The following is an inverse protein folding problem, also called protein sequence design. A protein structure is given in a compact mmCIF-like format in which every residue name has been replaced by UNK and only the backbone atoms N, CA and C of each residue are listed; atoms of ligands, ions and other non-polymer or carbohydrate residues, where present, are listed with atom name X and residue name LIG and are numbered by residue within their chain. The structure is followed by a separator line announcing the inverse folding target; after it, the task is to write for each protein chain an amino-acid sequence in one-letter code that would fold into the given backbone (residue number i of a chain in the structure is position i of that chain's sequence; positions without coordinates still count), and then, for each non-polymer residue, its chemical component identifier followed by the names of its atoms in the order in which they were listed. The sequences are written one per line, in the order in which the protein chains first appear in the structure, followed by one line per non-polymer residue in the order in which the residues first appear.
data_IF_889568537184
#
_entry.id   IF_889568537184
#
_cell.length_a   1.000
_cell.length_b   1.000
_cell.length_c   1.000
_cell.angle_alpha   90.00
_cell.angle_beta   90.00
_cell.angle_gamma   90.00
#
_symmetry.space_group_name_H-M   'P 1'
#
loop_
_entity.id
_entity.type
_entity.pdbx_description
1 polymer ?
#
# COMPACT_ATOMS: atom_id res chain seq x y z
N UNK A 1 16.14 -10.39 26.35
CA UNK A 1 15.00 -10.45 25.12
C UNK A 1 14.40 -8.50 25.30
N UNK A 2 14.09 -8.19 24.25
CA UNK A 2 13.36 -6.37 24.33
C UNK A 2 12.44 -6.53 24.98
N UNK A 3 12.05 -5.89 25.88
CA UNK A 3 10.41 -5.93 26.04
C UNK A 3 9.48 -4.99 25.01
N UNK A 4 8.30 -5.67 24.08
CA UNK A 4 7.63 -5.28 22.78
C UNK A 4 6.56 -4.42 23.45
N UNK A 5 6.51 -3.64 23.83
CA UNK A 5 5.65 -2.35 24.83
C UNK A 5 4.14 -2.37 23.42
N UNK A 6 4.76 -2.30 22.10
CA UNK A 6 3.82 -2.30 20.88
C UNK A 6 2.93 -3.42 20.67
N UNK A 7 2.98 -4.65 21.41
CA UNK A 7 2.26 -5.70 20.91
C UNK A 7 0.89 -5.60 22.14
N UNK A 8 0.92 -4.65 23.18
CA UNK A 8 0.03 -4.38 24.68
C UNK A 8 -0.85 -3.25 23.95
N UNK A 9 -0.12 -2.34 23.49
CA UNK A 9 -0.29 -1.36 23.60
C UNK A 9 0.38 -0.08 22.37
N UNK A 10 -0.28 -0.98 20.79
CA UNK A 10 -0.08 -0.57 19.51
C UNK A 10 -0.11 1.48 19.51
N UNK A 11 -0.89 2.06 20.40
CA UNK A 11 -1.25 3.46 20.35
C UNK A 11 -0.10 4.34 21.40
N UNK A 12 0.76 3.22 22.33
CA UNK A 12 2.01 3.76 22.53
C UNK A 12 3.03 4.18 21.18
N UNK A 13 3.49 5.85 22.27
CA UNK A 13 4.20 6.49 20.64
C UNK A 13 5.17 7.30 21.46
N UNK A 14 5.21 7.08 22.90
CA UNK A 14 6.16 7.78 24.03
C UNK A 14 6.50 7.00 25.14
N UNK A 15 7.93 6.54 25.32
CA UNK A 15 8.09 5.76 26.25
C UNK A 15 9.53 5.98 26.76
N UNK A 16 9.82 5.63 28.09
CA UNK A 16 11.22 5.85 28.72
C UNK A 16 11.88 4.59 28.76
N UNK A 17 12.81 4.35 28.47
CA UNK A 17 13.77 2.65 28.31
C UNK A 17 15.30 3.17 28.78
N UNK A 18 15.87 2.23 28.66
CA UNK A 18 17.58 2.33 28.90
C UNK A 18 17.86 1.33 27.72
N UNK A 19 19.12 2.05 27.70
CA UNK A 19 19.95 1.33 26.63
C UNK A 19 20.59 0.59 27.04
N UNK A 20 20.22 -1.00 26.29
CA UNK A 20 20.74 -2.35 26.71
C UNK A 20 22.22 -2.70 26.57
N UNK A 21 22.26 -2.36 25.21
CA UNK A 21 23.50 -2.31 24.06
C UNK A 21 24.01 -1.74 23.16
N UNK A 22 24.93 -1.12 22.61
CA UNK A 22 25.57 -0.50 21.45
C UNK A 22 26.14 -0.73 20.31
N UNK A 23 25.44 -1.46 19.49
CA UNK A 23 26.16 -2.39 18.43
C UNK A 23 27.46 -1.62 17.20
N UNK A 24 28.66 -1.74 17.11
CA UNK A 24 29.33 -1.20 16.02
C UNK A 24 28.17 -1.08 14.55
N UNK A 25 28.35 -0.29 13.87
CA UNK A 25 28.79 -0.03 12.77
C UNK A 25 28.13 -1.07 11.71
N UNK A 26 27.33 -0.83 11.29
CA UNK A 26 26.54 -2.36 10.70
C UNK A 26 25.70 -2.05 8.92
N UNK A 27 25.46 -3.03 8.18
CA UNK A 27 25.14 -2.90 6.94
C UNK A 27 25.59 -1.78 5.78
N UNK A 28 24.37 -1.60 4.36
CA UNK A 28 25.53 -0.70 3.65
C UNK A 28 25.71 0.33 3.93
N UNK A 29 25.15 1.22 4.75
CA UNK A 29 25.29 2.55 5.32
C UNK A 29 25.85 2.93 6.65
N UNK A 30 26.90 1.77 7.12
CA UNK A 30 27.66 1.59 8.18
C UNK A 30 26.78 2.79 9.35
N UNK A 31 25.34 2.46 9.80
CA UNK A 31 24.97 2.88 10.73
C UNK A 31 25.03 2.47 12.59
N UNK A 32 24.72 2.83 13.25
CA UNK A 32 25.20 2.56 14.72
C UNK A 32 23.62 2.14 14.87
N UNK A 33 23.78 0.75 16.19
CA UNK A 33 22.40 -0.07 16.06
C UNK A 33 22.82 0.26 17.89
N UNK A 34 21.26 0.26 18.41
CA UNK A 34 21.49 0.51 19.57
C UNK A 34 20.26 -0.75 19.72
N UNK A 35 20.55 -0.90 21.19
CA UNK A 35 19.42 -2.25 21.96
C UNK A 35 19.14 -1.90 22.82
N UNK A 36 17.72 -1.66 23.12
CA UNK A 36 16.52 -0.71 24.39
C UNK A 36 16.20 -2.15 25.17
N UNK A 37 16.15 -1.78 26.32
CA UNK A 37 15.74 -2.83 27.11
C UNK A 37 13.85 -3.01 27.15
N UNK A 38 13.12 -1.57 26.53
CA UNK A 38 12.03 -2.04 26.38
C UNK A 38 11.62 -0.47 25.09
N UNK A 39 11.20 -1.41 24.03
CA UNK A 39 10.52 -0.41 23.03
C UNK A 39 9.07 -0.51 22.28
N UNK A 40 8.86 0.94 22.39
CA UNK A 40 7.56 1.04 21.18
C UNK A 40 7.57 1.32 20.12
N UNK A 41 8.75 1.30 19.50
CA UNK A 41 8.83 0.81 18.00
C UNK A 41 9.02 -0.55 17.13
N UNK A 42 8.15 -0.61 16.40
CA UNK A 42 7.62 -1.66 16.18
C UNK A 42 8.84 -2.13 14.58
N UNK A 43 9.54 -3.52 14.36
CA UNK A 43 10.78 -3.37 13.54
C UNK A 43 9.41 -4.05 12.54
N UNK A 44 10.43 -4.72 11.18
CA UNK A 44 10.01 -4.66 9.97
C UNK A 44 9.40 -6.32 10.35
N UNK A 45 8.42 -6.88 9.77
CA UNK A 45 7.64 -8.33 10.23
C UNK A 45 6.52 -8.22 9.91
N UNK A 46 5.90 -9.62 9.53
CA UNK A 46 4.64 -9.94 8.84
C UNK A 46 4.35 -9.07 7.72
N UNK A 47 5.06 -8.33 6.78
CA UNK A 47 4.79 -7.66 5.54
C UNK A 47 4.15 -6.26 6.08
N UNK A 48 4.39 -5.71 7.56
CA UNK A 48 4.31 -4.12 8.05
C UNK A 48 5.94 -3.59 7.82
N UNK A 49 6.03 -2.43 7.86
CA UNK A 49 7.29 -1.87 7.61
C UNK A 49 7.55 -1.48 9.07
N UNK A 50 8.54 -1.31 9.55
CA UNK A 50 9.17 -0.67 10.82
C UNK A 50 8.45 0.77 10.44
N UNK A 51 8.55 1.46 12.43
CA UNK A 51 8.78 2.58 12.38
C UNK A 51 10.03 3.55 12.43
N UNK A 52 9.52 4.66 12.20
CA UNK A 52 10.84 5.50 12.44
C UNK A 52 10.55 6.28 13.59
N UNK A 53 11.36 7.00 14.53
CA UNK A 53 11.20 8.38 15.31
C UNK A 53 12.61 8.59 15.97
N UNK A 54 12.17 9.25 16.90
CA UNK A 54 13.37 9.57 18.16
C UNK A 54 13.43 9.35 19.30
N UNK A 55 15.58 9.26 19.28
CA UNK A 55 15.50 8.97 20.66
C UNK A 55 16.24 10.52 21.26
N UNK A 56 16.17 10.77 22.56
CA UNK A 56 16.25 11.49 23.25
C UNK A 56 16.87 11.05 24.46
N UNK A 57 18.46 11.62 24.72
CA UNK A 57 18.79 11.29 25.96
C UNK A 57 18.78 12.74 26.69
N UNK A 58 19.12 12.78 28.25
CA UNK A 58 19.24 13.57 29.12
C UNK A 58 20.29 14.75 28.63
N UNK A 59 21.04 14.76 27.75
CA UNK A 59 22.12 15.73 26.97
C UNK A 59 20.74 16.79 26.22
N UNK A 60 19.26 16.23 26.16
CA UNK A 60 18.14 16.69 24.77
C UNK A 60 18.80 16.59 23.43
N UNK A 61 20.40 15.73 23.47
CA UNK A 61 20.72 15.23 21.94
C UNK A 61 19.30 14.25 21.47
N UNK A 62 18.48 14.71 20.29
CA UNK A 62 17.88 13.95 19.48
C UNK A 62 18.35 13.32 18.92
N UNK A 63 18.82 11.87 18.32
CA UNK A 63 18.73 10.93 17.54
C UNK A 63 17.66 10.20 16.72
N UNK A 64 17.92 10.49 15.63
CA UNK A 64 16.74 10.14 14.61
C UNK A 64 16.99 8.54 14.04
N UNK A 65 15.91 8.22 14.45
CA UNK A 65 15.89 5.99 14.37
C UNK A 65 15.84 5.98 12.73
N UNK A 66 16.10 5.53 11.58
CA UNK A 66 16.38 5.31 10.54
C UNK A 66 15.47 3.88 10.09
N UNK A 67 15.49 3.24 10.72
CA UNK A 67 15.51 1.81 10.83
C UNK A 67 15.55 0.60 12.09
N UNK A 68 14.08 -0.19 12.26
CA UNK A 68 14.23 -0.96 13.62
C UNK A 68 13.88 -2.36 12.58
N UNK A 69 15.01 -3.28 13.09
CA UNK A 69 15.31 -4.74 12.91
C UNK A 69 14.68 -5.38 13.89
N UNK A 70 14.37 -6.87 13.55
CA UNK A 70 14.41 -8.03 14.74
C UNK A 70 15.84 -8.89 14.49
N UNK A 71 16.38 -9.22 15.68
CA UNK A 71 18.01 -10.09 15.22
C UNK A 71 17.48 -11.70 15.32
N UNK A 72 18.29 -12.68 14.62
CA UNK A 72 17.65 -14.02 14.99
C UNK A 72 17.28 -14.10 16.34
N UNK A 73 18.09 -13.75 17.46
CA UNK A 73 17.69 -13.86 18.82
C UNK A 73 16.48 -13.32 19.16
N UNK A 74 15.89 -12.63 18.59
CA UNK A 74 14.63 -12.17 18.89
C UNK A 74 14.49 -10.41 19.31
N UNK A 75 16.26 -9.48 19.62
CA UNK A 75 16.67 -8.22 20.04
C UNK A 75 16.10 -7.35 18.90
N UNK A 76 15.41 -6.34 19.65
CA UNK A 76 14.83 -5.25 18.81
C UNK A 76 16.48 -3.83 18.56
N UNK A 77 16.66 -3.71 17.26
CA UNK A 77 18.18 -3.09 17.01
C UNK A 77 17.03 -1.69 16.16
N UNK A 78 17.45 -0.36 16.84
CA UNK A 78 17.37 0.36 16.45
C UNK A 78 18.59 1.43 15.34
N UNK A 79 18.81 0.94 14.35
CA UNK A 79 19.35 2.13 13.56
C UNK A 79 19.37 3.39 13.59
N UNK A 80 20.39 4.03 13.70
CA UNK A 80 20.52 5.95 13.75
C UNK A 80 20.85 5.92 12.45
N UNK A 81 20.96 7.73 12.28
CA UNK A 81 21.22 8.00 10.70
C UNK A 81 22.36 8.27 11.36
N UNK A 82 22.74 9.13 12.25
CA UNK A 82 24.45 9.84 13.07
C UNK A 82 24.61 8.69 14.04
N UNK A 83 25.92 8.36 14.07
CA UNK A 83 26.68 8.49 15.25
C UNK A 83 26.23 9.02 16.59
N UNK A 84 25.93 8.05 17.84
CA UNK A 84 25.87 9.04 18.83
C UNK A 84 26.57 8.63 19.84
N UNK A 85 26.70 9.05 20.84
CA UNK A 85 27.71 8.84 22.39
C UNK A 85 26.83 8.09 23.12
N UNK A 86 26.04 7.05 22.54
CA UNK A 86 25.36 6.41 23.87
C UNK A 86 26.07 5.15 24.19
N UNK A 87 25.58 5.10 25.59
CA UNK A 87 26.81 4.44 26.55
C UNK A 87 25.92 2.99 27.13
N UNK A 88 25.79 1.72 27.02
CA UNK A 88 24.73 1.25 27.95
C UNK A 88 24.58 1.55 29.34
N UNK A 89 23.13 1.24 29.88
CA UNK A 89 22.81 2.08 30.89
C UNK A 89 22.40 3.27 30.87
N UNK A 90 22.17 4.07 29.57
CA UNK A 90 22.12 5.71 29.50
C UNK A 90 20.57 5.53 29.33
N UNK A 91 19.85 5.95 30.32
CA UNK A 91 18.22 6.54 29.77
C UNK A 91 17.90 7.46 29.31
N UNK A 92 17.05 7.36 28.15
CA UNK A 92 16.35 7.70 27.06
C UNK A 92 14.89 7.22 27.23
N UNK A 93 14.58 9.05 26.48
CA UNK A 93 12.82 8.92 25.76
C UNK A 93 13.30 8.43 24.43
N UNK A 94 11.94 7.96 23.88
CA UNK A 94 11.83 7.19 22.77
C UNK A 94 10.52 7.77 22.29
N UNK A 95 10.38 8.09 20.97
CA UNK A 95 8.89 9.00 20.28
C UNK A 95 9.07 8.12 19.01
N UNK A 96 7.50 7.75 18.71
CA UNK A 96 7.41 7.27 17.55
C UNK A 96 6.86 8.08 16.67
N UNK A 97 7.16 8.12 15.24
CA UNK A 97 6.72 8.70 14.13
C UNK A 97 5.74 8.22 14.00
N UNK A 98 3.89 8.86 14.97
CA UNK A 98 2.62 8.98 15.01
C UNK A 98 2.06 8.79 13.64
N UNK A 99 2.39 9.65 12.64
CA UNK A 99 2.21 9.45 11.26
C UNK A 99 2.35 8.14 10.48
N UNK A 100 3.49 7.76 10.42
CA UNK A 100 3.94 6.68 10.31
C UNK A 100 3.25 5.76 10.41
N UNK A 101 3.04 5.52 11.62
CA UNK A 101 2.24 4.65 12.42
C UNK A 101 1.26 4.32 12.53
N UNK A 102 0.00 5.48 12.35
CA UNK A 102 -1.26 5.40 12.40
C UNK A 102 -1.08 5.33 10.43
N UNK A 103 -0.20 5.60 9.64
CA UNK A 103 -0.87 4.97 8.63
C UNK A 103 -0.16 3.50 8.32
N UNK A 104 0.24 2.98 8.53
CA UNK A 104 0.57 1.25 8.99
C UNK A 104 -0.62 0.69 9.44
N UNK A 105 -1.16 1.14 10.62
CA UNK A 105 -2.12 0.23 11.65
C UNK A 105 -3.39 0.77 10.63
N UNK A 106 -3.60 1.62 9.70
CA UNK A 106 -4.58 1.64 8.86
C UNK A 106 -4.61 0.52 8.05
N UNK A 107 -3.24 0.84 7.07
CA UNK A 107 -2.81 -0.41 6.00
C UNK A 107 -3.25 -2.05 6.55
N UNK A 108 -2.41 -2.25 7.82
CA UNK A 108 -2.64 -3.10 7.78
C UNK A 108 -3.97 -4.03 8.78
N UNK A 109 -4.55 -2.97 9.20
CA UNK A 109 -5.99 -3.53 9.93
C UNK A 109 -6.88 -3.55 8.86
N UNK A 110 -7.07 -2.56 7.69
CA UNK A 110 -7.31 -2.80 6.47
C UNK A 110 -7.23 -4.12 5.58
N UNK A 111 -5.77 -4.26 5.29
CA UNK A 111 -6.10 -5.74 4.96
C UNK A 111 -6.94 -6.62 5.63
N UNK A 112 -6.84 -6.69 6.69
CA UNK A 112 -7.64 -7.75 7.59
C UNK A 112 -8.83 -7.87 7.37
N UNK A 113 -9.92 -6.49 7.72
CA UNK A 113 -10.83 -6.54 7.03
C UNK A 113 -11.07 -6.78 5.53
N UNK A 114 -10.47 -6.43 4.71
CA UNK A 114 -10.43 -6.46 3.31
C UNK A 114 -10.30 -8.13 2.86
N UNK A 115 -9.26 -8.93 3.57
CA UNK A 115 -8.97 -10.31 3.25
C UNK A 115 -10.24 -11.41 3.95
N UNK A 116 -10.93 -10.55 5.12
CA UNK A 116 -12.33 -11.49 5.68
C UNK A 116 -13.54 -11.03 4.62
N UNK A 117 -13.68 -10.41 4.30
CA UNK A 117 -14.74 -9.66 3.30
C UNK A 117 -14.69 -10.32 1.67
N UNK A 118 -13.75 -10.48 1.55
CA UNK A 118 -13.03 -11.29 0.18
C UNK A 118 -13.01 -12.79 0.33
N UNK A 119 -12.89 -12.94 1.82
CA UNK A 119 -13.42 -14.92 2.04
C UNK A 119 -14.83 -14.76 3.06
N UNK A 120 -15.30 -14.14 3.54
CA UNK A 120 -16.86 -14.01 3.25
C UNK A 120 -17.90 -14.46 2.19
N UNK A 121 -17.37 -13.27 1.24
CA UNK A 121 -18.43 -13.28 -0.26
C UNK A 121 -18.02 -14.39 -1.39
N UNK A 122 -16.84 -14.73 -1.05
CA UNK A 122 -15.87 -15.39 -2.12
C UNK A 122 -15.15 -16.59 -2.09
N UNK A 123 -14.74 -16.85 -0.74
CA UNK A 123 -14.30 -18.21 -0.15
C UNK A 123 -12.85 -18.12 -1.31
N UNK A 124 -12.58 -16.55 -1.10
CA UNK A 124 -11.26 -15.88 -1.35
C UNK A 124 -10.26 -15.98 -0.46
N UNK A 125 -9.13 -16.94 -0.46
CA UNK A 125 -7.82 -16.72 0.41
C UNK A 125 -6.59 -16.10 0.11
N UNK A 126 -6.28 -15.26 1.25
CA UNK A 126 -5.47 -14.41 1.02
C UNK A 126 -4.05 -15.02 1.27
N UNK A 127 -3.20 -15.13 0.11
CA UNK A 127 -1.86 -16.35 -0.19
C UNK A 127 -0.62 -15.20 0.53
N UNK A 128 -0.95 -14.01 0.15
CA UNK A 128 0.31 -12.80 0.76
C UNK A 128 -0.12 -11.76 1.02
N UNK A 129 0.59 -10.64 1.21
CA UNK A 129 0.09 -9.18 2.20
C UNK A 129 1.49 -8.83 1.71
N UNK A 130 1.71 -7.28 0.54
CA UNK A 130 2.80 -6.35 0.85
C UNK A 130 2.30 -5.15 1.22
N UNK A 131 2.82 -4.37 1.94
CA UNK A 131 2.95 -2.97 2.58
C UNK A 131 4.16 -1.98 1.79
N UNK A 132 3.43 -1.27 1.08
CA UNK A 132 4.33 -0.39 0.26
C UNK A 132 4.16 1.18 0.43
N UNK A 133 5.19 1.76 -0.01
CA UNK A 133 5.27 3.14 0.63
C UNK A 133 3.35 4.05 -0.34
N UNK A 134 3.39 3.63 -1.10
CA UNK A 134 1.97 4.19 -2.25
C UNK A 134 0.72 3.70 -1.83
N UNK A 135 1.07 2.45 -2.34
CA UNK A 135 0.12 1.19 -1.98
C UNK A 135 0.38 -0.15 -1.18
N UNK A 136 -0.83 -1.07 -0.98
CA UNK A 136 -0.62 -2.27 -0.42
C UNK A 136 -1.16 -2.98 -1.49
N UNK A 137 -0.66 -3.90 -1.55
CA UNK A 137 -1.72 -5.56 -2.13
C UNK A 137 -1.94 -7.01 -1.43
N UNK A 138 -2.69 -7.41 -1.41
CA UNK A 138 -3.13 -8.92 -1.39
C UNK A 138 -3.08 -9.75 -2.70
N UNK A 139 -2.28 -10.87 -2.42
CA UNK A 139 -2.76 -11.74 -3.27
C UNK A 139 -3.91 -13.03 -2.93
N UNK A 140 -4.61 -12.97 -3.63
CA UNK A 140 -5.62 -13.94 -3.36
C UNK A 140 -5.84 -15.50 -4.47
N UNK A 141 -5.72 -16.29 -3.60
CA UNK A 141 -6.01 -17.71 -4.36
C UNK A 141 -7.56 -18.19 -5.20
N UNK A 142 -7.26 -17.71 -6.51
CA UNK A 142 -8.52 -17.30 -6.94
C UNK A 142 -8.19 -17.35 -8.99
N UNK A 143 -8.60 -17.78 -9.55
CA UNK A 143 -8.31 -17.25 -11.09
C UNK A 143 -8.29 -16.62 -11.84
N UNK A 144 -9.54 -15.92 -11.24
CA UNK A 144 -10.27 -14.46 -11.89
C UNK A 144 -11.13 -13.83 -10.78
N UNK A 145 -10.70 -12.42 -10.93
CA UNK A 145 -11.61 -11.26 -10.16
C UNK A 145 -12.65 -10.82 -10.71
N UNK A 146 -13.57 -10.79 -10.99
CA UNK A 146 -14.86 -9.61 -11.74
C UNK A 146 -14.85 -8.47 -11.07
N UNK A 147 -15.10 -7.18 -12.37
CA UNK A 147 -15.49 -5.53 -11.27
C UNK A 147 -16.40 -6.12 -10.81
N UNK A 148 -17.78 -6.96 -10.55
CA UNK A 148 -18.12 -6.87 -9.39
C UNK A 148 -17.94 -7.57 -7.88
N UNK A 149 -16.93 -8.47 -8.10
CA UNK A 149 -16.47 -9.08 -7.46
C UNK A 149 -15.69 -8.08 -6.31
N UNK A 150 -15.06 -7.12 -6.59
CA UNK A 150 -13.69 -6.48 -6.53
C UNK A 150 -15.17 -5.12 -5.86
N UNK A 151 -16.04 -4.31 -6.55
CA UNK A 151 -16.76 -3.63 -5.97
C UNK A 151 -17.62 -4.03 -4.82
N UNK A 152 -18.08 -5.72 -4.64
CA UNK A 152 -18.49 -6.04 -3.41
C UNK A 152 -17.61 -6.42 -2.32
N UNK A 153 -16.40 -6.57 -2.39
CA UNK A 153 -15.91 -6.85 -1.57
C UNK A 153 -14.69 -5.37 -1.20
N UNK A 154 -14.69 -4.35 -1.75
CA UNK A 154 -14.46 -3.16 -1.20
C UNK A 154 -15.66 -2.68 -0.49
N UNK A 155 -17.09 -2.67 -0.64
CA UNK A 155 -18.35 -2.40 -0.28
C UNK A 155 -18.11 -2.41 1.11
N UNK A 156 -18.14 -4.00 1.05
CA UNK A 156 -18.27 -4.94 2.57
C UNK A 156 -17.15 -4.89 3.24
N UNK A 157 -15.98 -4.26 3.08
CA UNK A 157 -15.13 -4.23 3.57
C UNK A 157 -15.31 -2.62 4.19
N UNK A 158 -15.45 -1.75 3.93
CA UNK A 158 -15.93 -0.08 4.01
C UNK A 158 -17.32 -0.72 4.93
N UNK A 159 -18.19 -1.01 4.97
CA UNK A 159 -19.64 -1.54 5.90
C UNK A 159 -18.85 -1.66 7.38
N UNK A 160 -17.70 -2.67 7.24
CA UNK A 160 -17.46 -3.09 8.40
C UNK A 160 -16.69 -2.33 9.22
N UNK A 161 -16.09 -1.27 8.50
CA UNK A 161 -15.30 0.07 9.11
C UNK A 161 -16.36 1.01 9.43
N UNK A 162 -17.57 1.39 8.86
CA UNK A 162 -18.55 2.37 9.02
C UNK A 162 -19.66 1.89 10.33
N UNK A 163 -19.11 0.66 10.64
CA UNK A 163 -19.72 -0.12 12.23
C UNK A 163 -19.14 0.11 12.80
N UNK A 164 -17.63 0.16 12.65
CA UNK A 164 -16.47 0.58 13.61
C UNK A 164 -16.82 -0.48 15.21
N UNK A 165 -16.60 -1.58 14.45
CA UNK A 165 -16.35 -2.73 15.31
C UNK A 165 -15.08 -2.36 16.05
N UNK A 166 -15.37 -3.07 17.74
CA UNK A 166 -13.53 -3.40 18.31
C UNK A 166 -12.77 -4.32 17.55
N UNK A 167 -11.43 -3.78 17.91
CA UNK A 167 -9.81 -4.50 17.37
C UNK A 167 -9.25 -4.86 18.66
N UNK A 168 -9.46 -6.23 19.03
CA UNK A 168 -8.83 -6.80 20.59
C UNK A 168 -7.19 -7.68 20.15
N UNK A 169 -6.77 -7.64 20.97
CA UNK A 169 -5.90 -8.18 20.76
C UNK A 169 -5.98 -9.63 21.63
N UNK A 170 -5.51 -10.72 22.05
CA UNK A 170 -5.24 -11.24 22.76
C UNK A 170 -3.96 -12.51 22.64
N UNK A 171 -3.21 -12.99 23.78
CA UNK A 171 -2.56 -14.03 23.29
C UNK A 171 -3.09 -15.17 23.83
N UNK A 172 -2.99 -16.05 22.74
CA UNK A 172 -3.35 -17.88 23.62
C UNK A 172 -2.23 -18.78 23.33
N UNK A 173 -2.27 -19.98 24.06
CA UNK A 173 -1.38 -20.68 23.62
C UNK A 173 -1.92 -21.61 22.08
N UNK A 174 -0.79 -22.13 21.37
CA UNK A 174 -1.13 -22.91 20.52
C UNK A 174 -2.43 -24.19 20.40
N UNK A 175 -2.62 -24.72 21.66
CA UNK A 175 -3.77 -25.46 21.30
C UNK A 175 -5.05 -24.92 21.88
N UNK A 176 -5.10 -23.72 22.01
CA UNK A 176 -6.41 -22.91 21.97
C UNK A 176 -6.41 -22.15 20.58
N UNK A 177 -5.26 -21.64 20.28
CA UNK A 177 -5.50 -21.10 18.99
C UNK A 177 -5.92 -22.25 17.65
N UNK A 178 -5.42 -23.41 17.72
CA UNK A 178 -6.48 -24.68 16.83
C UNK A 178 -7.29 -24.66 16.59
N UNK A 179 -8.35 -24.48 18.15
CA UNK A 179 -9.92 -24.68 18.51
C UNK A 179 -10.96 -23.39 18.32
N UNK A 180 -9.77 -21.90 17.66
CA UNK A 180 -10.38 -20.85 17.07
C UNK A 180 -11.05 -20.44 16.11
N UNK A 181 -10.71 -21.59 15.02
CA UNK A 181 -11.39 -21.46 13.72
C UNK A 181 -9.80 -20.57 12.96
N UNK A 182 -8.67 -20.06 13.19
CA UNK A 182 -8.45 -19.21 12.61
C UNK A 182 -7.94 -19.24 11.00
N UNK A 183 -7.40 -17.97 10.25
CA UNK A 183 -8.10 -18.53 8.45
C UNK A 183 -6.46 -18.86 8.43
N UNK A 184 -4.90 -18.75 9.39
CA UNK A 184 -4.21 -19.27 8.87
C UNK A 184 -3.56 -19.87 10.52
N UNK A 185 -3.31 -20.52 10.73
CA UNK A 185 -2.40 -20.72 11.68
C UNK A 185 -0.46 -20.55 11.16
N UNK A 186 -0.25 -19.90 12.23
CA UNK A 186 1.73 -19.70 12.02
C UNK A 186 1.87 -21.49 12.32
N UNK A 187 3.59 -21.31 11.75
CA UNK A 187 4.00 -22.64 11.79
C UNK A 187 4.26 -22.72 13.27
N UNK A 188 5.04 -23.62 14.13
CA UNK A 188 5.47 -24.31 15.73
C UNK A 188 5.93 -23.49 16.08
N UNK A 189 6.64 -22.32 16.00
CA UNK A 189 7.90 -22.08 16.45
C UNK A 189 7.95 -21.27 17.62
N UNK A 190 6.90 -20.82 18.40
CA UNK A 190 6.55 -20.08 19.44
C UNK A 190 5.26 -20.49 20.15
N UNK A 191 5.04 -20.53 21.66
CA UNK A 191 4.37 -21.37 22.22
C UNK A 191 2.59 -20.25 22.82
N UNK A 192 2.85 -19.61 22.75
CA UNK A 192 2.28 -18.09 22.51
C UNK A 192 2.06 -17.29 21.34
N UNK A 193 0.43 -17.53 20.91
CA UNK A 193 0.36 -16.91 19.75
C UNK A 193 -0.28 -15.82 19.87
N UNK A 194 -0.17 -14.51 19.29
CA UNK A 194 -0.77 -12.82 19.31
C UNK A 194 -1.99 -13.14 18.17
N UNK A 195 -3.47 -13.14 18.66
CA UNK A 195 -4.02 -13.19 18.18
C UNK A 195 -4.83 -11.89 17.95
N UNK A 196 -5.48 -11.45 16.76
CA UNK A 196 -6.01 -9.98 16.10
C UNK A 196 -7.28 -10.49 15.92
N UNK A 197 -8.53 -9.96 16.92
CA UNK A 197 -10.45 -10.35 16.35
C UNK A 197 -10.29 -8.69 15.94
N UNK A 198 -11.34 -8.93 14.83
CA UNK A 198 -11.94 -7.91 14.34
C UNK A 198 -13.20 -8.20 14.60
N UNK A 199 -14.09 -7.85 15.74
CA UNK A 199 -15.20 -8.52 16.24
C UNK A 199 -16.09 -9.06 15.58
N UNK A 200 -16.79 -10.17 15.45
CA UNK A 200 -17.68 -11.02 15.03
C UNK A 200 -17.16 -10.64 13.65
N UNK A 201 -16.29 -10.84 12.78
CA UNK A 201 -15.58 -10.46 11.65
C UNK A 201 -13.90 -11.11 11.20
N UNK A 202 -13.36 -11.05 11.71
CA UNK A 202 -12.30 -11.82 11.39
C UNK A 202 -11.31 -11.97 12.86
N UNK A 203 -10.26 -13.17 13.05
CA UNK A 203 -9.67 -13.67 13.58
C UNK A 203 -8.95 -14.44 13.05
N UNK A 204 -7.64 -13.61 13.25
CA UNK A 204 -6.51 -13.81 12.85
C UNK A 204 -4.99 -13.91 13.93
N UNK A 205 -3.79 -14.77 13.57
CA UNK A 205 -2.57 -14.70 14.27
C UNK A 205 -1.86 -13.41 13.78
N UNK A 206 -1.66 -12.51 14.09
CA UNK A 206 -0.70 -11.95 13.54
C UNK A 206 -0.25 -10.40 14.77
N UNK A 207 1.15 -10.63 14.31
CA UNK A 207 2.35 -10.19 15.34
C UNK A 207 2.51 -7.74 14.72
N UNK A 208 1.94 -7.95 13.88
CA UNK A 208 1.55 -6.58 13.27
C UNK A 208 0.75 -5.41 14.31
N UNK A 209 0.92 -3.83 14.40
CA UNK A 209 0.24 -2.98 15.00
C UNK A 209 -1.02 -2.61 14.53
N UNK A 210 -2.53 -2.62 15.14
CA UNK A 210 -3.60 -2.45 14.85
C UNK A 210 -4.22 -1.30 14.97
N UNK A 211 -5.19 -0.66 14.74
CA UNK A 211 -5.92 0.05 14.90
C UNK A 211 -6.84 -0.48 16.11
N UNK A 212 -7.38 0.31 17.12
CA UNK A 212 -8.62 -0.04 18.30
C UNK A 212 -9.80 -0.34 18.15
N UNK A 213 -10.18 -0.09 16.37
CA UNK A 213 -11.99 -0.34 15.65
C UNK A 213 -11.63 -0.10 14.71
N UNK A 214 -12.83 -0.43 13.98
CA UNK A 214 -12.61 -0.67 12.39
C UNK A 214 -12.38 1.08 11.79
N UNK A 215 -13.61 2.05 12.74
CA UNK A 215 -13.67 3.18 12.33
C UNK A 215 -12.27 3.73 12.41
N UNK A 216 -11.08 4.03 12.65
CA UNK A 216 -9.75 4.53 12.59
C UNK A 216 -8.93 3.74 11.51
N UNK A 217 -9.15 3.10 10.62
CA UNK A 217 -8.91 2.98 9.53
C UNK A 217 -9.87 3.73 8.23
N UNK A 218 -10.80 4.51 8.65
CA UNK A 218 -11.42 5.47 7.64
C UNK A 218 -11.98 5.01 6.57
N UNK A 219 -11.27 4.66 5.68
CA UNK A 219 -11.84 4.03 4.69
C UNK A 219 -11.04 2.96 3.32
N UNK A 220 -11.22 2.43 2.97
CA UNK A 220 -10.27 1.43 2.04
C UNK A 220 -10.75 1.59 0.44
N UNK A 221 -10.06 1.68 -0.36
CA UNK A 221 -10.11 1.88 -1.55
C UNK A 221 -9.20 0.73 -2.84
N UNK A 222 -9.83 0.17 -3.32
CA UNK A 222 -9.11 -0.84 -4.60
C UNK A 222 -8.84 -0.07 -6.06
N UNK A 223 -7.96 -0.28 -6.12
CA UNK A 223 -7.05 0.59 -6.92
C UNK A 223 -7.13 -0.08 -8.39
N UNK A 224 -6.51 -1.59 -8.44
CA UNK A 224 -5.71 -2.74 -9.59
C UNK A 224 -5.83 -3.66 -9.19
N UNK A 225 -6.39 -4.70 -10.18
CA UNK A 225 -6.65 -6.29 -9.93
C UNK A 225 -5.61 -6.69 -11.15
N UNK A 226 -4.38 -7.90 -10.79
CA UNK A 226 -3.39 -8.27 -11.76
C UNK A 226 -3.62 -9.66 -11.65
N UNK A 227 -3.36 -10.17 -12.95
CA UNK A 227 -3.23 -11.78 -12.34
C UNK A 227 -1.58 -12.09 -12.13
N UNK A 228 -1.75 -12.95 -11.30
CA UNK A 228 0.28 -13.56 -10.63
C UNK A 228 0.10 -14.96 -10.77
N UNK A 229 0.82 -15.10 -10.54
CA UNK A 229 1.35 -17.06 -10.80
C UNK A 229 0.46 -17.60 -9.80
N UNK A 230 -0.07 -17.20 -8.94
CA UNK A 230 -0.52 -18.15 -7.87
C UNK A 230 -2.18 -17.44 -7.35
N UNK A 231 -2.77 -16.89 -8.02
CA UNK A 231 -3.75 -16.53 -8.44
C UNK A 231 -4.67 -15.04 -8.61
N UNK A 232 -4.78 -14.11 -8.18
CA UNK A 232 -5.31 -12.57 -8.48
C UNK A 232 -4.38 -11.52 -7.58
N UNK A 233 -3.63 -10.78 -7.73
CA UNK A 233 -3.31 -9.43 -7.04
C UNK A 233 -4.73 -8.29 -7.09
N UNK A 234 -4.80 -8.08 -5.47
CA UNK A 234 -5.82 -6.73 -5.65
C UNK A 234 -4.73 -5.79 -4.79
N UNK A 235 -4.33 -4.25 -5.76
CA UNK A 235 -3.95 -3.59 -5.02
C UNK A 235 -5.04 -2.59 -4.42
N UNK A 236 -4.50 -2.19 -3.35
CA UNK A 236 -5.44 -0.91 -2.27
C UNK A 236 -4.66 0.53 -1.20
N UNK A 237 -5.74 0.81 -1.01
CA UNK A 237 -4.75 2.00 -0.01
C UNK A 237 -6.03 2.37 1.17
N UNK A 238 -5.71 2.60 2.47
CA UNK A 238 -6.45 2.71 3.54
C UNK A 238 -6.28 4.11 3.83
N UNK A 239 -7.42 5.11 4.91
CA UNK A 239 -6.79 5.96 5.55
C UNK A 239 -6.76 7.74 4.70
N UNK A 240 -5.51 7.83 4.94
CA UNK A 240 -5.34 9.23 4.38
C UNK A 240 -4.62 9.11 3.60
N UNK A 241 -4.24 7.69 2.71
CA UNK A 241 -3.86 7.45 1.89
C UNK A 241 -4.77 7.18 0.98
N UNK A 242 -6.06 6.89 0.74
CA UNK A 242 -7.32 7.19 0.07
C UNK A 242 -7.47 8.26 0.24
N UNK A 243 -7.76 9.81 1.15
CA UNK A 243 -7.69 10.89 0.36
C UNK A 243 -6.95 11.44 -0.16
N UNK A 244 -5.11 11.49 -0.27
CA UNK A 244 -4.48 11.57 -0.85
C UNK A 244 -4.77 11.26 -2.30
N UNK A 245 -5.12 9.59 -2.70
CA UNK A 245 -5.34 8.78 -4.37
C UNK A 245 -6.57 9.87 -4.60
N UNK A 246 -7.81 10.18 -3.68
CA UNK A 246 -8.55 10.90 -4.11
C UNK A 246 -8.69 11.78 -5.02
N UNK A 247 -8.01 12.79 -4.02
CA UNK A 247 -7.55 14.20 -4.98
C UNK A 247 -6.92 14.37 -6.28
N UNK A 248 -5.49 13.06 -6.21
CA UNK A 248 -5.00 12.93 -7.52
C UNK A 248 -6.08 12.55 -8.56
N UNK A 249 -7.24 11.74 -8.45
CA UNK A 249 -7.79 11.11 -9.13
C UNK A 249 -9.11 12.67 -9.58
N UNK A 250 -9.17 13.46 -8.58
CA UNK A 250 -9.84 14.79 -9.17
C UNK A 250 -8.90 15.52 -10.32
N UNK A 251 -7.39 15.50 -9.78
CA UNK A 251 -7.08 16.22 -10.70
C UNK A 251 -6.58 16.00 -11.61
N UNK A 252 -6.22 14.42 -11.86
CA UNK A 252 -5.88 14.08 -13.14
C UNK A 252 -7.31 14.43 -14.10
N UNK A 253 -8.47 13.94 -13.49
CA UNK A 253 -9.92 14.32 -14.31
C UNK A 253 -9.92 15.70 -14.50
N UNK A 254 -9.95 16.30 -14.16
CA UNK A 254 -10.59 17.81 -14.20
C UNK A 254 -9.30 18.41 -15.32
N UNK A 255 -8.12 17.75 -14.84
CA UNK A 255 -7.48 18.28 -16.20
C UNK A 255 -7.59 17.53 -17.62
N UNK A 256 -7.72 16.02 -17.71
CA UNK A 256 -8.48 15.89 -18.62
C UNK A 256 -9.77 16.40 -19.55
N UNK A 257 -10.46 17.11 -18.41
CA UNK A 257 -11.80 17.66 -18.63
C UNK A 257 -11.77 19.49 -18.77
N UNK A 258 -10.62 19.68 -18.73
CA UNK A 258 -9.91 21.07 -19.42
C UNK A 258 -10.03 20.57 -20.79
N UNK A 259 -8.86 19.79 -21.16
CA UNK A 259 -8.61 19.50 -22.50
C UNK A 259 -9.82 19.71 -23.57
N UNK A 260 -10.55 19.20 -22.95
CA UNK A 260 -11.89 18.25 -23.66
C UNK A 260 -13.20 19.98 -23.84
N UNK A 261 -12.64 20.89 -23.12
CA UNK A 261 -13.74 21.49 -22.33
C UNK A 261 -15.02 21.11 -21.80
N UNK A 262 -15.03 19.85 -20.76
CA UNK A 262 -16.35 19.24 -20.76
C UNK A 262 -16.39 18.84 -19.55
N UNK A 263 -17.47 18.22 -18.75
CA UNK A 263 -17.69 17.82 -17.18
C UNK A 263 -16.79 16.98 -17.33
N UNK A 264 -16.64 16.66 -15.96
CA UNK A 264 -15.75 15.20 -15.21
C UNK A 264 -16.20 13.84 -15.68
N UNK A 265 -17.50 13.88 -15.40
CA UNK A 265 -17.94 12.75 -16.18
C UNK A 265 -18.16 12.37 -17.60
N UNK A 266 -18.21 13.40 -18.43
CA UNK A 266 -18.09 13.17 -19.69
C UNK A 266 -17.05 13.04 -20.62
N UNK A 267 -15.87 12.95 -19.97
CA UNK A 267 -14.48 12.85 -20.58
C UNK A 267 -14.41 11.76 -21.48
N UNK A 268 -14.94 10.24 -20.70
CA UNK A 268 -14.83 9.39 -21.29
C UNK A 268 -15.81 9.30 -22.85
N UNK A 269 -16.89 9.95 -23.03
CA UNK A 269 -17.52 10.00 -24.16
C UNK A 269 -16.42 10.93 -25.01
N UNK A 270 -15.95 12.15 -24.66
CA UNK A 270 -15.10 12.78 -25.15
C UNK A 270 -14.23 12.47 -26.02
N UNK A 271 -13.24 11.50 -25.28
CA UNK A 271 -11.87 10.76 -25.29
C UNK A 271 -12.68 9.42 -26.53
N UNK A 272 -13.49 8.96 -26.00
CA UNK A 272 -14.47 8.06 -27.46
C UNK A 272 -14.54 9.27 -28.61
N UNK A 273 -15.04 10.02 -28.89
CA UNK A 273 -15.46 10.74 -29.88
C UNK A 273 -14.07 11.40 -30.58
N UNK A 274 -13.10 11.68 -29.88
CA UNK A 274 -12.17 12.09 -30.17
C UNK A 274 -11.46 10.67 -31.20
N UNK A 275 -10.97 9.85 -30.46
CA UNK A 275 -10.81 8.92 -31.39
C UNK A 275 -11.61 8.47 -32.67
N UNK A 276 -12.71 8.27 -32.57
CA UNK A 276 -13.45 8.19 -33.55
C UNK A 276 -13.26 9.33 -34.84
N UNK A 277 -13.10 10.58 -34.22
CA UNK A 277 -12.89 11.78 -35.53
C UNK A 277 -11.62 11.48 -36.04
N UNK A 278 -10.53 11.10 -35.20
CA UNK A 278 -9.25 10.65 -35.35
C UNK A 278 -9.09 9.94 -36.39
N UNK A 279 -9.89 8.90 -36.42
CA UNK A 279 -9.97 7.91 -37.58
C UNK A 279 -10.96 8.09 -38.86
N UNK A 280 -11.67 9.15 -38.77
CA UNK A 280 -12.39 9.53 -40.00
C UNK A 280 -11.61 10.51 -40.13
N UNK A 281 -11.12 11.51 -40.08
CA UNK A 281 -10.01 12.51 -40.26
C UNK A 281 -8.78 11.62 -41.28
N UNK A 282 -8.45 10.63 -40.63
CA UNK A 282 -7.32 9.93 -41.18
C UNK A 282 -7.60 9.62 -42.74
N UNK A 283 -8.74 8.54 -42.82
CA UNK A 283 -9.32 7.89 -43.89
C UNK A 283 -9.52 9.42 -44.94
N UNK A 284 -9.79 10.44 -44.51
CA UNK A 284 -10.42 11.71 -45.34
C UNK A 284 -8.96 11.97 -45.85
N UNK A 285 -8.09 12.16 -45.19
CA UNK A 285 -6.48 12.80 -44.99
C UNK A 285 -5.75 11.56 -46.77
N UNK A 286 -6.52 10.62 -46.15
CA UNK A 286 -5.72 9.14 -46.88
C UNK A 286 -6.50 9.64 -48.56
N UNK A 287 -7.76 9.44 -48.86
CA UNK A 287 -8.84 9.90 -49.89
C UNK A 287 -8.19 11.35 -50.72
N UNK A 288 -8.18 12.25 -49.62
CA UNK A 288 -7.69 13.52 -50.08
C UNK A 288 -6.40 13.72 -51.00
N UNK A 289 -5.18 12.81 -50.36
CA UNK A 289 -4.45 12.48 -50.87
C UNK A 289 -4.16 11.78 -52.15
N UNK A 290 -4.93 10.50 -52.47
CA UNK A 290 -5.10 9.82 -53.54
C UNK A 290 -5.53 10.97 -54.86
N UNK A 291 -6.88 11.45 -54.20
CA UNK A 291 -6.88 12.66 -55.36
C UNK A 291 -5.89 13.83 -56.10
N UNK A 292 -4.96 13.82 -55.05
CA UNK A 292 -4.40 15.18 -55.30
C UNK A 292 -3.22 14.16 -56.12
N UNK A 293 -2.77 12.94 -56.17
CA UNK A 293 -1.97 12.75 -56.42
C UNK A 293 -2.53 12.12 -57.98
N UNK A 294 -4.03 11.97 -58.23
CA UNK A 294 -3.84 11.16 -59.66
C UNK A 294 -4.49 12.79 -60.51
N UNK A 295 -5.15 13.46 -59.92
CA UNK A 295 -5.08 15.51 -60.20
C UNK A 295 -3.91 15.69 -60.72
N UNK A 296 -2.33 15.68 -60.12
CA UNK A 296 -1.18 15.79 -60.59
C UNK A 296 -0.58 14.99 -61.70
N UNK A 297 -1.04 13.36 -61.22
CA UNK A 297 -0.84 13.12 -62.36
C UNK A 297 -1.51 13.50 -64.06
N UNK A 298 -2.67 13.57 -64.15
CA UNK A 298 -3.13 14.27 -65.29
C UNK A 298 -2.42 15.40 -65.75
N UNK A 299 -2.31 16.43 -64.46
CA UNK A 299 -1.68 17.68 -65.15
C UNK A 299 -0.67 17.69 -65.64
N UNK A 300 0.06 16.63 -65.47
CA UNK A 300 2.14 16.22 -65.87
C UNK A 300 1.66 16.05 -67.22
N UNK A 301 0.61 14.56 -67.35
CA UNK A 301 0.16 14.48 -68.70
C UNK A 301 -0.29 15.19 -69.75
N UNK A 302 -1.36 15.83 -69.32
CA UNK A 302 -1.51 17.30 -70.29
C UNK A 302 -0.41 17.75 -70.21
N UNK A 303 0.26 18.26 -70.15
CA UNK A 303 1.81 19.21 -69.87
C UNK A 303 2.64 18.81 -70.83
N UNK A 304 2.80 17.34 -70.76
CA UNK A 304 3.64 16.84 -71.79
C UNK A 304 3.05 16.64 -73.28
N UNK A 305 2.18 16.42 -73.07
CA UNK A 305 1.37 16.12 -74.59
C UNK A 305 1.36 17.97 -75.26
N UNK A 306 1.00 19.28 -74.52
CA UNK A 306 1.22 20.32 -74.99
C UNK A 306 2.35 20.82 -75.26
N UNK A 307 3.38 20.00 -74.46
CA UNK A 307 5.30 20.43 -74.93
C UNK A 307 5.28 19.62 -76.39
N UNK A 308 4.73 18.22 -76.44
CA UNK A 308 4.88 17.82 -77.97
C UNK A 308 4.61 18.34 -78.90
N UNK A 309 2.96 18.50 -78.88
CA UNK A 309 2.56 19.25 -80.18
C UNK A 309 3.47 20.79 -80.21
N UNK A 310 3.74 21.41 -79.61
CA UNK A 310 4.67 22.42 -79.68
C UNK A 310 6.49 22.37 -80.24
N UNK A 311 6.24 21.19 -80.64
CA UNK A 311 7.71 20.82 -81.31
C UNK A 311 7.78 19.98 -82.73
N UNK A 312 6.59 20.13 -83.24
CA UNK A 312 6.10 19.90 -84.57
C UNK A 312 5.67 21.00 -85.03
#
# INVERSE_FOLDING_TARGET
MTNRLYYTNPQLHEFESVVEDVLPPSGAENRHGVILRETAFYPTSGGQMYDTGWLTTGSKDRLRVAEVAETEDGRIVHYLEAPAGLVAGAALHGSVDLERRRDHMQQHSGQHVLSAAFVELYQAQTVSFHMGEDYCSIDLEMTSLSSEQVAGAERRANEIIFENRLVTIRFVSRAEAEKLGLRKLPPAERDDLRIVEVADFDLSACGGTHVSATGQIGSILLRKTEKVRQGVRVEFVCGDRVARTARRDYTALSEAAGLFSTQLWDVPAQVRKSFDDTKLLRKQRDEALAQLAEAMAVAALNEQLERQDKKV
#
